data_IF_204839224329
#
_entry.id   IF_204839224329
#
_cell.length_a   1.000
_cell.length_b   1.000
_cell.length_c   1.000
_cell.angle_alpha   90.00
_cell.angle_beta   90.00
_cell.angle_gamma   90.00
#
_symmetry.space_group_name_H-M   'P 1'
#
loop_
_entity.id
_entity.type
_entity.pdbx_description
1 polymer ?
#
# COMPACT_ATOMS: atom_id res chain seq x y z
N UNK A 1 -47.55 28.72 -8.68
CA UNK A 1 -46.36 28.92 -9.03
C UNK A 1 -45.23 28.25 -8.33
N UNK A 2 -45.12 27.07 -8.75
CA UNK A 2 -44.13 26.81 -7.61
C UNK A 2 -42.71 26.58 -8.53
N UNK A 3 -41.67 27.20 -8.44
CA UNK A 3 -40.19 27.46 -8.84
C UNK A 3 -39.45 25.92 -8.61
N UNK A 4 -39.22 24.84 -9.31
CA UNK A 4 -38.71 23.70 -9.37
C UNK A 4 -37.06 23.78 -9.42
N UNK A 5 -36.29 24.09 -8.08
CA UNK A 5 -35.19 23.79 -7.94
C UNK A 5 -34.57 23.05 -8.29
N UNK A 6 -33.67 23.35 -9.57
CA UNK A 6 -33.14 22.04 -10.57
C UNK A 6 -31.57 22.01 -9.93
N UNK A 7 -31.80 20.91 -9.08
CA UNK A 7 -30.38 19.95 -8.36
C UNK A 7 -29.52 19.92 -9.57
N UNK A 8 -28.77 20.84 -9.72
CA UNK A 8 -27.26 20.70 -10.71
C UNK A 8 -26.49 19.46 -10.17
N UNK A 9 -26.89 18.24 -10.45
CA UNK A 9 -25.69 17.28 -9.85
C UNK A 9 -24.63 17.42 -10.95
N UNK A 10 -23.19 17.94 -9.87
CA UNK A 10 -22.53 17.94 -10.90
C UNK A 10 -21.76 16.65 -11.08
N UNK A 11 -21.45 16.28 -12.44
CA UNK A 11 -20.88 15.52 -13.38
C UNK A 11 -19.55 15.48 -12.95
N UNK A 12 -18.97 14.57 -12.23
CA UNK A 12 -17.82 14.57 -11.82
C UNK A 12 -17.51 13.97 -13.29
N UNK A 13 -15.95 14.52 -13.88
CA UNK A 13 -15.33 14.30 -15.09
C UNK A 13 -14.38 13.31 -14.99
N UNK A 14 -14.65 12.20 -15.23
CA UNK A 14 -14.19 11.09 -15.26
C UNK A 14 -12.52 11.41 -15.69
N UNK A 15 -11.92 11.24 -15.18
CA UNK A 15 -10.23 11.16 -15.16
C UNK A 15 -9.80 9.99 -15.61
N UNK A 16 -9.61 10.14 -16.52
CA UNK A 16 -9.19 9.05 -17.37
C UNK A 16 -7.76 8.90 -16.62
N UNK A 17 -7.34 8.33 -15.56
CA UNK A 17 -5.76 8.39 -14.99
C UNK A 17 -4.63 7.49 -16.29
N UNK A 18 -5.06 6.87 -16.56
CA UNK A 18 -3.54 6.33 -17.84
C UNK A 18 -3.14 4.89 -16.82
N UNK A 19 -4.16 4.74 -15.79
CA UNK A 19 -3.92 3.27 -14.79
C UNK A 19 -4.62 2.37 -15.48
N UNK A 20 -4.29 1.36 -15.44
CA UNK A 20 -4.16 -0.23 -16.13
C UNK A 20 -5.90 -0.51 -15.38
N UNK A 21 -6.55 -0.58 -15.81
CA UNK A 21 -8.35 -1.10 -15.76
C UNK A 21 -8.05 -2.35 -15.06
N UNK A 22 -7.04 -3.28 -14.87
CA UNK A 22 -7.09 -4.39 -14.47
C UNK A 22 -6.52 -4.25 -13.13
N UNK A 23 -5.36 -3.47 -13.26
CA UNK A 23 -4.97 -2.96 -11.40
C UNK A 23 -6.41 -2.39 -10.79
N UNK A 24 -7.49 -1.28 -11.54
CA UNK A 24 -8.52 -0.33 -10.75
C UNK A 24 -9.11 -1.56 -10.28
N UNK A 25 -9.64 -2.65 -11.07
CA UNK A 25 -10.65 -3.67 -11.02
C UNK A 25 -10.06 -4.43 -9.62
N UNK A 26 -9.26 -5.27 -9.76
CA UNK A 26 -8.23 -5.60 -8.38
C UNK A 26 -8.23 -4.85 -7.17
N UNK A 27 -7.97 -3.59 -7.56
CA UNK A 27 -7.83 -2.47 -5.93
C UNK A 27 -9.63 -2.92 -5.61
N UNK A 28 -10.52 -3.01 -6.34
CA UNK A 28 -11.80 -2.41 -5.96
C UNK A 28 -12.27 -3.49 -5.26
N UNK A 29 -12.32 -5.08 -5.98
CA UNK A 29 -12.54 -6.39 -5.79
C UNK A 29 -11.89 -6.54 -4.07
N UNK A 30 -10.76 -5.83 -4.08
CA UNK A 30 -9.93 -5.82 -2.57
C UNK A 30 -10.36 -4.81 -1.21
N UNK A 31 -11.24 -3.85 -1.79
CA UNK A 31 -11.93 -3.30 -1.05
C UNK A 31 -11.36 -1.99 -0.81
N UNK A 32 -10.19 -1.83 -1.64
CA UNK A 32 -9.02 -0.19 -1.39
C UNK A 32 -10.27 0.69 -1.84
N UNK A 33 -9.83 1.91 -1.13
CA UNK A 33 -10.97 3.15 -1.25
C UNK A 33 -9.70 4.08 -1.99
N UNK A 34 -9.67 3.99 -3.11
CA UNK A 34 -9.05 5.34 -4.01
C UNK A 34 -9.04 6.36 -4.05
N UNK A 35 -10.45 6.90 -3.93
CA UNK A 35 -11.35 8.22 -4.18
C UNK A 35 -10.28 9.14 -3.47
N UNK A 36 -10.15 8.82 -2.57
CA UNK A 36 -9.08 10.45 -1.84
C UNK A 36 -7.83 10.59 -2.39
N UNK A 37 -7.11 9.80 -2.77
CA UNK A 37 -5.41 9.28 -3.28
C UNK A 37 -5.95 10.04 -4.85
N UNK A 38 -6.58 9.86 -5.24
CA UNK A 38 -7.03 10.49 -6.84
C UNK A 38 -7.50 11.73 -6.66
N UNK A 39 -8.02 12.71 -5.72
CA UNK A 39 -8.20 13.97 -5.28
C UNK A 39 -6.49 14.89 -5.08
N UNK A 40 -5.45 14.03 -4.67
CA UNK A 40 -4.64 14.50 -4.04
C UNK A 40 -3.71 14.42 -5.44
N UNK A 41 -3.54 13.33 -6.30
CA UNK A 41 -2.99 13.21 -7.60
C UNK A 41 -3.75 13.93 -8.72
N UNK A 42 -4.85 14.55 -8.87
CA UNK A 42 -5.21 15.93 -9.49
C UNK A 42 -4.22 16.90 -9.42
N UNK A 43 -3.89 17.30 -8.28
CA UNK A 43 -2.95 18.20 -7.96
C UNK A 43 -1.59 18.85 -7.76
N UNK A 44 -0.93 17.22 -8.28
CA UNK A 44 0.76 16.91 -8.54
C UNK A 44 0.46 16.85 -10.30
N UNK A 45 -0.66 16.84 -10.50
CA UNK A 45 -0.83 16.73 -12.07
C UNK A 45 -0.85 18.27 -12.44
N UNK A 46 -1.23 19.09 -12.12
CA UNK A 46 -1.56 20.25 -12.45
C UNK A 46 0.18 21.47 -12.32
N UNK A 47 0.88 20.53 -12.11
CA UNK A 47 2.37 20.92 -11.85
C UNK A 47 3.03 21.82 -13.32
N UNK A 48 3.02 23.20 -13.36
CA UNK A 48 3.51 23.62 -14.65
C UNK A 48 5.11 24.19 -14.24
N UNK A 49 6.33 23.16 -14.80
CA UNK A 49 7.44 23.77 -14.97
C UNK A 49 8.04 25.18 -15.20
N UNK A 50 6.71 25.57 -15.64
CA UNK A 50 7.50 27.02 -16.91
C UNK A 50 7.10 27.99 -15.78
N UNK A 51 6.41 27.90 -14.51
CA UNK A 51 5.95 28.67 -13.33
C UNK A 51 6.72 28.06 -12.53
N UNK A 52 6.47 27.07 -11.96
CA UNK A 52 7.02 26.75 -10.68
C UNK A 52 8.72 26.01 -10.38
N UNK A 53 8.92 26.13 -9.20
CA UNK A 53 10.54 25.53 -8.77
C UNK A 53 10.44 24.14 -7.95
N UNK A 54 11.55 23.74 -8.65
CA UNK A 54 12.11 22.38 -7.65
C UNK A 54 11.43 22.13 -6.61
N UNK A 55 11.74 22.89 -6.03
CA UNK A 55 11.04 23.22 -4.68
C UNK A 55 9.10 23.03 -4.30
N UNK A 56 8.89 23.73 -5.36
CA UNK A 56 7.42 23.52 -5.74
C UNK A 56 6.71 21.83 -6.10
N UNK A 57 7.74 21.61 -6.45
CA UNK A 57 7.79 20.00 -6.88
C UNK A 57 7.45 19.64 -5.87
N UNK A 58 8.84 19.54 -4.95
CA UNK A 58 9.24 18.77 -4.02
C UNK A 58 7.42 18.57 -2.94
N UNK A 59 7.18 19.77 -2.53
CA UNK A 59 6.06 20.57 -2.00
C UNK A 59 5.05 19.55 -2.32
N UNK A 60 4.70 19.34 -3.82
CA UNK A 60 3.21 18.80 -4.33
C UNK A 60 3.47 17.27 -4.07
N UNK A 61 4.73 16.82 -4.20
CA UNK A 61 4.85 15.76 -3.51
C UNK A 61 4.76 15.11 -2.39
N UNK A 62 5.52 15.86 -1.85
CA UNK A 62 5.22 15.73 -0.16
C UNK A 62 3.48 15.50 0.43
N UNK A 63 2.37 16.27 -0.35
CA UNK A 63 1.06 16.52 0.21
C UNK A 63 0.90 15.05 -0.64
N UNK A 64 1.01 15.03 -1.69
CA UNK A 64 0.58 13.00 -2.13
C UNK A 64 1.14 12.55 -1.59
N UNK A 65 2.27 11.97 -1.09
CA UNK A 65 2.82 11.13 -0.11
C UNK A 65 1.93 11.03 1.35
N UNK A 66 1.79 11.94 1.66
CA UNK A 66 0.85 12.30 3.11
C UNK A 66 0.01 11.65 2.91
N UNK A 67 -0.85 12.34 1.88
CA UNK A 67 -2.29 11.23 1.84
C UNK A 67 -2.19 9.78 1.34
N UNK A 68 -0.81 9.08 0.93
CA UNK A 68 -0.79 7.99 0.87
C UNK A 68 -0.78 7.05 2.04
N UNK A 69 0.68 7.74 2.60
CA UNK A 69 0.71 7.13 4.13
C UNK A 69 -0.50 6.71 4.72
N UNK A 70 -0.96 7.08 5.46
CA UNK A 70 -2.22 6.45 5.95
C UNK A 70 -2.87 5.30 5.14
N UNK A 71 -3.10 4.73 3.80
CA UNK A 71 -3.50 3.57 3.70
C UNK A 71 -2.09 2.55 3.17
N UNK A 72 -0.93 3.16 3.35
CA UNK A 72 0.24 2.09 3.33
C UNK A 72 0.15 1.59 4.69
N UNK A 73 0.20 2.46 5.77
CA UNK A 73 -0.37 1.81 7.29
C UNK A 73 -1.22 1.11 7.50
N UNK A 74 -2.11 1.11 6.91
CA UNK A 74 -3.29 0.21 7.05
C UNK A 74 -3.46 -1.28 6.23
N UNK A 75 -2.44 -1.37 5.27
CA UNK A 75 -2.51 -2.69 4.49
C UNK A 75 -0.74 -3.23 5.49
N UNK A 76 -0.15 -2.77 6.26
CA UNK A 76 1.31 -2.93 6.03
C UNK A 76 2.19 -3.06 5.11
N UNK A 77 2.11 -2.05 4.24
CA UNK A 77 2.52 -1.90 2.91
C UNK A 77 3.72 -1.13 2.70
N UNK A 78 4.93 -1.17 1.32
CA UNK A 78 5.50 0.22 0.92
C UNK A 78 5.48 -0.08 -0.58
N UNK A 79 5.36 1.26 -0.93
CA UNK A 79 5.53 1.48 -2.27
C UNK A 79 7.06 1.98 -2.86
N UNK A 80 7.55 1.72 -3.96
CA UNK A 80 8.40 2.40 -4.66
C UNK A 80 7.92 3.86 -5.67
N UNK A 81 8.68 4.41 -5.33
CA UNK A 81 8.00 5.58 -5.68
C UNK A 81 9.44 6.36 -6.82
N UNK A 82 10.36 6.12 -7.11
CA UNK A 82 11.81 6.18 -7.73
C UNK A 82 12.25 5.29 -7.72
N UNK A 83 13.57 5.84 -8.42
CA UNK A 83 14.64 4.57 -8.97
C UNK A 83 15.40 5.62 -9.83
N UNK A 84 16.86 5.24 -9.54
CA UNK A 84 17.82 5.76 -10.49
C UNK A 84 18.78 4.75 -10.55
N UNK A 85 20.32 5.23 -11.47
CA UNK A 85 21.57 4.01 -11.55
C UNK A 85 22.44 5.29 -10.78
N UNK A 86 23.67 4.72 -9.43
CA UNK A 86 24.42 5.78 -9.07
C UNK A 86 25.43 4.28 -9.48
N UNK A 87 26.44 5.09 -9.58
CA UNK A 87 28.48 4.50 -9.88
C UNK A 87 29.02 5.58 -10.90
N UNK A 88 30.25 5.73 -10.98
CA UNK A 88 30.93 5.72 -12.12
C UNK A 88 31.17 4.58 -12.99
N UNK A 89 31.01 5.45 -14.48
CA UNK A 89 31.71 4.52 -15.48
C UNK A 89 32.45 3.66 -15.55
N UNK A 90 33.27 3.60 -14.46
CA UNK A 90 34.86 2.94 -14.25
C UNK A 90 34.78 2.11 -13.16
N UNK A 91 33.42 2.15 -12.74
CA UNK A 91 33.66 1.42 -11.13
C UNK A 91 32.01 0.69 -11.40
N UNK A 92 31.90 0.23 -10.51
CA UNK A 92 30.35 -0.93 -9.81
C UNK A 92 29.11 0.41 -10.27
N UNK A 93 27.89 0.48 -10.81
CA UNK A 93 26.72 1.10 -11.04
C UNK A 93 25.98 -0.12 -10.41
N UNK A 94 25.00 0.93 -9.66
CA UNK A 94 24.18 0.14 -8.50
C UNK A 94 22.84 0.83 -9.29
N UNK A 95 21.70 -0.07 -8.63
CA UNK A 95 20.23 0.39 -8.69
C UNK A 95 19.63 0.89 -7.71
N UNK A 96 19.66 1.98 -7.50
CA UNK A 96 18.70 2.47 -6.58
C UNK A 96 17.39 3.01 -6.36
N UNK A 97 17.04 2.71 -5.47
CA UNK A 97 15.51 2.65 -5.29
C UNK A 97 14.73 3.27 -3.98
N UNK A 98 13.31 4.49 -4.53
CA UNK A 98 13.20 5.18 -3.69
C UNK A 98 11.76 4.35 -3.23
N UNK A 99 11.49 4.04 -1.85
CA UNK A 99 10.79 3.61 -1.81
C UNK A 99 10.10 4.76 -0.17
N UNK A 100 8.61 4.62 -0.38
CA UNK A 100 7.82 5.06 0.55
C UNK A 100 7.66 4.48 1.35
N UNK A 101 7.36 4.19 3.14
CA UNK A 101 6.21 3.75 3.70
C UNK A 101 5.53 4.03 4.26
N UNK A 102 4.73 3.94 5.43
CA UNK A 102 4.07 4.75 6.03
C UNK A 102 4.71 5.95 6.98
N UNK A 103 5.98 6.06 7.71
CA UNK A 103 6.44 6.93 8.04
C UNK A 103 7.32 7.60 7.18
N UNK A 104 8.33 7.00 6.65
CA UNK A 104 9.07 8.00 6.02
C UNK A 104 9.73 7.51 4.69
N UNK A 105 10.44 8.47 3.68
CA UNK A 105 11.31 8.00 2.01
C UNK A 105 12.77 7.53 2.67
N UNK A 106 12.21 6.45 1.86
CA UNK A 106 13.95 5.77 1.96
C UNK A 106 14.72 5.47 0.73
N UNK A 107 15.69 5.99 0.82
CA UNK A 107 16.69 5.35 0.04
C UNK A 107 17.11 3.98 0.03
N UNK A 108 16.93 3.05 -1.24
CA UNK A 108 17.89 1.75 -0.66
C UNK A 108 18.98 1.61 -1.94
N UNK A 109 19.66 0.76 -1.95
CA UNK A 109 20.89 0.28 -2.75
C UNK A 109 20.76 -1.24 -2.77
N UNK A 110 19.63 -1.69 -4.12
CA UNK A 110 19.25 -3.30 -3.45
C UNK A 110 19.92 -4.33 -3.46
N UNK A 111 21.27 -3.91 -4.11
CA UNK A 111 22.62 -5.11 -3.95
C UNK A 111 23.00 -4.90 -2.46
N UNK A 112 23.05 -3.93 -1.83
CA UNK A 112 23.77 -3.85 -0.21
C UNK A 112 22.31 -3.94 0.96
N UNK A 113 21.23 -3.90 0.64
CA UNK A 113 20.18 -4.11 1.87
C UNK A 113 20.45 -2.44 2.75
N UNK A 114 21.19 -1.60 2.16
CA UNK A 114 21.03 -0.70 3.02
C UNK A 114 20.15 1.08 2.79
N UNK A 115 19.16 1.25 4.09
CA UNK A 115 18.28 1.91 3.76
C UNK A 115 18.84 3.31 4.36
N UNK A 116 18.14 4.46 3.80
CA UNK A 116 18.56 5.72 4.28
C UNK A 116 17.36 6.50 3.89
N UNK A 117 17.33 7.67 5.13
CA UNK A 117 16.13 8.07 4.83
C UNK A 117 16.30 9.03 4.46
N UNK A 118 15.51 9.56 2.99
CA UNK A 118 15.96 10.59 2.79
C UNK A 118 14.31 12.08 2.62
N UNK A 119 15.11 13.19 2.07
CA UNK A 119 14.15 14.39 2.38
C UNK A 119 13.70 14.00 0.53
N UNK A 120 11.95 14.44 0.43
CA UNK A 120 11.55 14.70 -0.85
C UNK A 120 12.45 15.37 -2.02
N UNK A 121 12.74 16.45 -1.61
CA UNK A 121 13.37 17.44 -2.03
C UNK A 121 15.19 16.64 -2.72
N UNK A 122 15.84 16.11 -2.01
CA UNK A 122 16.87 15.25 -2.78
C UNK A 122 16.49 14.69 -3.46
N UNK A 123 15.30 13.75 -3.65
CA UNK A 123 15.30 12.62 -4.58
C UNK A 123 13.96 12.98 -5.66
N UNK A 124 13.63 14.54 -5.83
CA UNK A 124 12.68 14.79 -6.39
C UNK A 124 12.93 14.88 -8.32
N UNK A 125 13.77 14.76 -8.52
CA UNK A 125 14.33 14.07 -9.68
C UNK A 125 14.28 12.80 -10.17
N UNK A 126 14.32 11.77 -8.98
CA UNK A 126 14.19 10.52 -9.38
C UNK A 126 12.99 9.90 -9.45
N UNK A 127 11.99 10.85 -8.60
CA UNK A 127 10.48 10.48 -8.73
C UNK A 127 10.00 9.90 -9.92
N UNK A 128 9.30 8.62 -9.82
CA UNK A 128 8.72 8.36 -11.22
C UNK A 128 7.06 9.25 -11.19
N UNK A 129 6.53 9.41 -12.00
CA UNK A 129 5.28 10.57 -12.46
C UNK A 129 4.37 9.94 -11.61
N UNK A 130 3.39 10.88 -11.27
CA UNK A 130 2.25 10.44 -9.95
C UNK A 130 1.07 9.58 -10.77
N UNK A 131 1.51 8.95 -12.17
CA UNK A 131 0.41 8.38 -12.38
C UNK A 131 1.02 6.72 -11.88
N UNK A 132 2.28 6.68 -12.46
CA UNK A 132 3.41 5.53 -12.18
C UNK A 132 3.06 4.77 -10.71
N UNK A 133 3.36 6.20 -9.43
CA UNK A 133 3.63 5.91 -8.30
C UNK A 133 2.01 5.35 -7.82
N UNK A 134 1.14 5.97 -8.34
CA UNK A 134 -0.46 5.58 -7.76
C UNK A 134 -0.83 4.03 -8.36
N UNK A 135 0.40 3.38 -9.84
CA UNK A 135 -0.14 2.24 -10.16
C UNK A 135 0.31 1.25 -9.27
N UNK A 136 1.69 1.39 -9.11
CA UNK A 136 2.83 0.97 -7.84
C UNK A 136 2.48 0.83 -6.41
N UNK A 137 1.48 1.94 -6.18
CA UNK A 137 0.51 1.79 -4.76
C UNK A 137 -0.09 0.74 -4.61
N UNK A 138 -1.31 1.09 -5.93
CA UNK A 138 -2.46 -0.44 -6.03
C UNK A 138 -1.60 -1.56 -6.05
N UNK A 139 -0.75 -1.79 -6.89
CA UNK A 139 -0.49 -2.89 -6.59
C UNK A 139 0.75 -3.98 -5.50
N UNK A 140 1.27 -2.19 -4.86
CA UNK A 140 1.36 -2.97 -3.30
C UNK A 140 0.47 -3.37 -2.48
N UNK A 141 -0.69 -2.50 -2.46
CA UNK A 141 -1.59 -2.68 -1.92
C UNK A 141 -2.62 -4.24 -2.07
N UNK A 142 -2.36 -4.27 -3.08
CA UNK A 142 -3.40 -5.64 -3.61
C UNK A 142 -1.92 -6.60 -2.85
N UNK A 143 -1.30 -6.86 -3.23
CA UNK A 143 -0.31 -8.33 -2.76
C UNK A 143 -0.10 -7.78 -1.62
N UNK A 144 0.06 -6.82 -0.69
CA UNK A 144 -0.44 -6.55 0.96
C UNK A 144 -1.52 -7.26 1.61
N UNK A 145 -3.00 -6.90 0.80
CA UNK A 145 -4.19 -7.58 1.29
C UNK A 145 -4.62 -8.91 0.79
N UNK A 146 -4.46 -9.45 -0.25
CA UNK A 146 -3.70 -10.60 -0.75
C UNK A 146 -2.98 -11.94 0.28
N UNK A 147 -1.80 -11.07 0.79
CA UNK A 147 -0.85 -11.78 2.04
C UNK A 147 -1.46 -11.98 3.13
N UNK A 148 -2.28 -10.76 3.83
CA UNK A 148 -2.94 -10.88 4.34
C UNK A 148 -4.50 -11.96 4.86
N UNK A 149 -5.10 -12.16 3.77
CA UNK A 149 -5.69 -12.93 3.24
C UNK A 149 -5.26 -14.54 3.77
N UNK A 150 -4.06 -14.83 3.06
CA UNK A 150 -2.98 -15.97 3.22
C UNK A 150 -3.26 -16.19 4.65
N UNK A 151 -2.49 -15.46 5.18
CA UNK A 151 -1.88 -15.56 7.17
C UNK A 151 -2.96 -15.61 7.78
N UNK A 152 -4.55 -15.09 7.58
CA UNK A 152 -5.48 -15.33 8.72
C UNK A 152 -6.22 -16.64 8.08
N UNK A 153 -5.85 -17.19 6.81
CA UNK A 153 -6.00 -19.04 6.50
C UNK A 153 -5.09 -19.88 7.74
N UNK A 154 -3.84 -19.48 7.49
CA UNK A 154 -3.31 -19.95 8.41
C UNK A 154 -3.24 -20.00 9.62
N UNK A 155 -3.84 -18.67 10.39
CA UNK A 155 -4.46 -18.88 11.87
C UNK A 155 -5.74 -19.45 11.71
N UNK A 156 -6.28 -19.42 11.17
CA UNK A 156 -7.58 -20.68 11.26
C UNK A 156 -7.51 -22.16 11.13
N UNK A 157 -6.37 -22.50 10.93
CA UNK A 157 -6.07 -23.58 10.20
C UNK A 157 -5.00 -24.41 11.68
N UNK A 158 -4.48 -23.07 12.55
CA UNK A 158 -3.72 -23.25 13.44
C UNK A 158 -4.62 -23.55 14.92
N UNK A 159 -5.48 -22.53 14.80
CA UNK A 159 -6.74 -21.96 15.77
C UNK A 159 -7.08 -23.43 15.77
N UNK A 160 -7.51 -24.09 14.38
CA UNK A 160 -8.12 -25.58 15.02
C UNK A 160 -7.38 -26.71 15.04
N UNK A 161 -5.94 -26.94 15.05
CA UNK A 161 -5.27 -27.98 15.40
C UNK A 161 -5.15 -27.39 17.18
N UNK A 162 -4.65 -26.33 17.62
CA UNK A 162 -4.77 -26.10 19.02
C UNK A 162 -6.22 -26.45 19.59
N UNK A 163 -7.16 -26.01 19.14
CA UNK A 163 -8.50 -26.70 19.40
C UNK A 163 -8.56 -27.86 19.47
N UNK A 164 -7.68 -28.59 18.89
CA UNK A 164 -7.92 -30.41 18.57
C UNK A 164 -7.42 -31.37 19.41
N UNK A 165 -6.47 -30.39 19.95
CA UNK A 165 -5.09 -30.80 20.87
C UNK A 165 -5.57 -30.68 22.14
N UNK A 166 -6.45 -29.19 22.66
CA UNK A 166 -7.29 -28.94 23.78
C UNK A 166 -8.01 -30.26 24.48
N UNK A 167 -9.07 -30.06 23.27
CA UNK A 167 -10.19 -31.18 23.40
C UNK A 167 -9.89 -32.62 23.54
N UNK A 168 -8.95 -33.18 23.59
CA UNK A 168 -8.49 -34.34 23.52
C UNK A 168 -8.03 -34.51 24.97
N UNK A 169 -8.02 -33.34 25.66
CA UNK A 169 -7.18 -33.72 27.48
C UNK A 169 -8.28 -33.80 27.89
N UNK A 170 -10.11 -33.55 27.32
CA UNK A 170 -10.79 -33.95 28.70
C UNK A 170 -11.88 -35.38 28.25
N UNK A 171 -11.12 -35.91 27.24
CA UNK A 171 -12.34 -37.49 27.37
C UNK A 171 -11.65 -38.26 27.64
N UNK A 172 -10.60 -38.76 28.28
CA UNK A 172 -9.87 -39.80 28.82
C UNK A 172 -9.77 -40.11 30.24
N UNK A 173 -9.88 -38.96 30.94
CA UNK A 173 -10.34 -39.14 32.73
C UNK A 173 -11.78 -39.68 33.17
N UNK A 174 -12.99 -39.84 32.33
CA UNK A 174 -13.92 -40.51 33.14
C UNK A 174 -14.37 -42.02 32.17
N UNK A 175 -13.45 -42.88 31.76
CA UNK A 175 -14.02 -44.46 31.81
C UNK A 175 -13.60 -45.25 32.69
N UNK A 176 -12.71 -44.99 33.75
CA UNK A 176 -11.68 -45.78 35.09
C UNK A 176 -12.62 -45.69 36.55
N UNK A 177 -13.69 -45.01 36.40
CA UNK A 177 -14.11 -45.16 37.85
C UNK A 177 -15.13 -45.98 37.89
N UNK A 178 -15.58 -46.79 36.52
CA UNK A 178 -17.11 -47.64 36.94
C UNK A 178 -16.59 -48.73 37.29
N UNK A 179 -15.66 -49.48 37.48
CA UNK A 179 -14.67 -51.06 37.56
C UNK A 179 -14.77 -51.10 39.09
N UNK A 180 -14.89 -50.84 39.76
CA UNK A 180 -14.42 -50.80 41.19
C UNK A 180 -16.03 -50.90 42.57
N UNK A 181 -16.59 -51.90 42.13
CA UNK A 181 -17.65 -51.91 42.89
C UNK A 181 -18.67 -53.05 42.61
N UNK A 182 -17.95 -53.91 42.92
CA UNK A 182 -18.35 -55.69 42.56
C UNK A 182 -17.17 -56.45 43.18
N UNK A 183 -17.21 -56.79 44.12
CA UNK A 183 -15.93 -57.59 45.26
C UNK A 183 -17.17 -57.29 46.78
#
# INVERSE_FOLDING_TARGET
MIEEIDEKKEQKQKLTLGISKDVIEKAKATGINISSITEQLLKVMTYDPKKNTTEDLARVYEIFFEAIKPVLKKYGAMVRVGSFYEGNPDSQIFHVTIDLSSSNLYRNIEELEEYHEVAVLDVVSDLFNPTKILENLLESLIKAAEKNTEKMKEFEIALRIVGALTNKSSTESTKNSKNMRRG
#
